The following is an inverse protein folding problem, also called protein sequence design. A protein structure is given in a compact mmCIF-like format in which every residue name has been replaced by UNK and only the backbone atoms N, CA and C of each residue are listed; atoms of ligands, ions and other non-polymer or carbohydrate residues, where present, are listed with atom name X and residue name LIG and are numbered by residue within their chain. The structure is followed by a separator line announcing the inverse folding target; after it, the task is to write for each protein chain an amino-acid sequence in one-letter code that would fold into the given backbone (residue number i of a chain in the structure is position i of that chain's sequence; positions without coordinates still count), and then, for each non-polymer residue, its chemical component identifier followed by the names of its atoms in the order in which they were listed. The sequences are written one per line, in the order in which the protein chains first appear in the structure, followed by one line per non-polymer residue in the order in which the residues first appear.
data_IF_214034787194
#
_entry.id   IF_214034787194
#
_cell.length_a   1.000
_cell.length_b   1.000
_cell.length_c   1.000
_cell.angle_alpha   90.00
_cell.angle_beta   90.00
_cell.angle_gamma   90.00
#
_symmetry.space_group_name_H-M   'P 1'
#
loop_
_entity.id
_entity.type
_entity.pdbx_description
1 polymer ?
#
# COMPACT_ATOMS: atom_id res chain seq x y z
N UNK A 1 -1.27 28.12 -9.32
CA UNK A 1 -1.45 28.68 -8.07
C UNK A 1 -2.52 29.33 -7.55
N UNK A 2 -3.13 30.28 -8.40
CA UNK A 2 -4.06 30.60 -8.18
C UNK A 2 -5.56 30.60 -8.50
N UNK A 3 -5.44 29.53 -8.80
CA UNK A 3 -7.04 28.59 -9.36
C UNK A 3 -7.13 28.27 -7.84
N UNK A 4 -9.16 28.30 -7.85
CA UNK A 4 -9.57 28.01 -6.32
C UNK A 4 -9.43 26.80 -5.89
N UNK A 5 -9.36 25.22 -6.99
CA UNK A 5 -9.29 24.38 -6.71
C UNK A 5 -7.68 23.68 -5.93
N UNK A 6 -7.04 24.65 -6.02
CA UNK A 6 -5.59 24.56 -5.44
C UNK A 6 -5.92 24.67 -3.99
N UNK A 7 -6.71 25.21 -3.55
CA UNK A 7 -6.93 25.52 -1.60
C UNK A 7 -7.30 23.97 -1.32
N UNK A 8 -8.50 23.63 -2.25
CA UNK A 8 -9.21 21.99 -1.80
C UNK A 8 -8.03 21.14 -1.58
N UNK A 9 -7.05 21.15 -2.95
CA UNK A 9 -5.81 20.26 -2.73
C UNK A 9 -4.69 20.49 -1.46
N UNK A 10 -4.52 21.57 -1.26
CA UNK A 10 -3.49 21.96 -0.26
C UNK A 10 -4.12 21.29 1.17
N UNK A 11 -5.42 21.58 1.03
CA UNK A 11 -6.28 20.91 2.30
C UNK A 11 -5.79 19.31 2.30
N UNK A 12 -6.12 18.81 1.38
CA UNK A 12 -6.12 17.40 1.10
C UNK A 12 -4.73 17.08 1.43
N UNK A 13 -3.72 17.71 0.57
CA UNK A 13 -2.51 16.95 0.64
C UNK A 13 -1.42 17.67 2.46
N UNK A 14 -2.18 18.81 3.48
CA UNK A 14 -1.79 18.77 4.28
C UNK A 14 -2.25 17.69 5.22
N UNK A 15 -3.43 17.14 4.70
CA UNK A 15 -4.05 16.45 6.18
C UNK A 15 -3.72 15.46 5.66
N UNK A 16 -3.26 14.62 4.36
CA UNK A 16 -2.23 13.68 4.33
C UNK A 16 -0.85 13.61 5.01
N UNK A 17 -0.47 14.27 4.89
CA UNK A 17 1.01 14.77 5.49
C UNK A 17 1.38 14.70 7.15
N UNK A 18 0.55 15.00 7.86
CA UNK A 18 0.45 14.67 9.51
C UNK A 18 1.36 13.76 9.79
N UNK A 19 0.88 12.51 8.96
CA UNK A 19 2.07 11.38 9.68
C UNK A 19 3.21 11.21 8.95
N UNK A 20 3.76 12.18 7.66
CA UNK A 20 4.70 12.08 6.64
C UNK A 20 5.99 12.57 7.49
N UNK A 21 6.59 11.78 8.57
CA UNK A 21 8.03 12.44 8.90
C UNK A 21 9.11 11.17 9.55
N UNK A 22 9.77 11.37 9.20
CA UNK A 22 11.46 10.71 9.76
C UNK A 22 12.72 10.67 9.28
N UNK A 23 13.48 10.28 9.38
CA UNK A 23 14.61 9.87 8.74
C UNK A 23 14.67 9.11 7.79
N UNK A 24 15.54 9.72 6.87
CA UNK A 24 15.78 8.71 5.79
C UNK A 24 17.50 8.76 5.47
N UNK A 25 18.23 7.95 5.32
CA UNK A 25 19.69 7.78 5.25
C UNK A 25 19.53 7.54 3.53
N UNK A 26 20.47 8.38 2.56
CA UNK A 26 20.70 8.36 1.34
C UNK A 26 22.68 8.48 0.83
N UNK A 27 22.54 7.28 0.01
CA UNK A 27 23.47 7.11 -0.71
C UNK A 27 23.78 8.28 -2.00
N UNK A 28 24.83 9.25 -2.13
CA UNK A 28 24.84 10.09 -3.28
C UNK A 28 26.19 9.59 -4.09
N UNK A 29 25.70 9.36 -5.65
CA UNK A 29 26.67 8.46 -6.05
C UNK A 29 26.89 8.99 -7.63
N UNK A 30 27.24 9.37 -7.93
CA UNK A 30 27.62 9.61 -9.74
C UNK A 30 26.48 10.01 -10.53
N UNK A 31 25.66 11.56 -9.55
CA UNK A 31 24.49 11.99 -9.80
C UNK A 31 23.37 11.07 -9.42
N UNK A 32 23.36 9.47 -9.11
CA UNK A 32 22.22 8.93 -8.54
C UNK A 32 22.11 9.07 -6.88
N UNK A 33 20.86 8.92 -6.41
CA UNK A 33 19.94 8.76 -4.99
C UNK A 33 19.84 7.33 -4.54
N UNK A 34 20.42 6.73 -4.04
CA UNK A 34 19.65 5.74 -3.15
C UNK A 34 19.27 5.53 -1.72
N UNK A 35 18.32 5.30 -1.58
CA UNK A 35 17.50 5.04 0.05
C UNK A 35 18.43 3.93 0.58
N UNK A 36 19.10 4.26 1.78
CA UNK A 36 19.57 3.06 2.54
C UNK A 36 19.19 2.59 3.74
N UNK A 37 18.64 3.42 3.97
CA UNK A 37 17.51 3.29 5.20
C UNK A 37 16.60 4.28 5.90
N UNK A 38 15.29 3.56 6.48
CA UNK A 38 14.61 4.68 6.69
C UNK A 38 14.40 4.48 8.42
N UNK A 39 14.32 5.21 8.73
CA UNK A 39 13.81 5.24 10.28
C UNK A 39 13.03 6.02 11.06
N UNK A 40 11.63 4.77 11.68
CA UNK A 40 10.51 6.01 12.32
C UNK A 40 9.88 5.13 13.17
N UNK A 41 10.38 5.58 14.62
CA UNK A 41 9.75 4.72 15.48
C UNK A 41 8.44 5.05 15.60
N UNK A 42 7.61 6.00 16.27
CA UNK A 42 6.03 6.27 16.38
C UNK A 42 4.71 6.01 15.71
N UNK A 43 5.19 6.33 13.81
CA UNK A 43 4.12 6.36 12.80
C UNK A 43 4.40 5.57 11.99
N UNK A 44 5.66 4.82 11.67
CA UNK A 44 5.91 4.13 10.83
C UNK A 44 4.75 2.79 10.82
N UNK A 45 4.14 2.72 9.50
CA UNK A 45 3.28 1.50 8.93
C UNK A 45 3.95 0.48 9.32
N UNK A 46 5.10 -0.16 8.93
CA UNK A 46 5.90 -0.78 8.93
C UNK A 46 6.47 -1.69 10.30
N UNK A 47 5.88 -3.14 10.49
CA UNK A 47 5.68 -3.43 11.78
C UNK A 47 6.03 -4.94 12.14
N UNK A 48 7.47 -5.36 12.17
CA UNK A 48 8.32 -6.85 11.82
C UNK A 48 7.74 -7.87 12.44
N UNK A 49 7.43 -7.86 13.08
CA UNK A 49 6.35 -8.75 14.20
C UNK A 49 4.98 -9.21 12.78
N UNK A 50 4.14 -8.35 11.94
CA UNK A 50 3.43 -8.28 11.24
C UNK A 50 4.39 -9.45 9.82
N UNK A 51 5.15 -8.54 9.47
CA UNK A 51 6.01 -9.21 8.22
C UNK A 51 6.62 -10.23 8.23
N UNK A 52 7.40 -10.30 9.66
CA UNK A 52 8.25 -11.59 9.64
C UNK A 52 7.61 -12.97 9.47
N UNK A 53 7.86 -13.85 8.63
CA UNK A 53 7.53 -15.22 8.65
C UNK A 53 7.89 -16.49 9.81
N UNK A 54 8.74 -15.66 10.67
CA UNK A 54 9.57 -16.87 11.92
C UNK A 54 8.05 -16.02 13.25
N UNK A 55 7.81 -14.82 13.00
CA UNK A 55 6.68 -14.17 14.08
C UNK A 55 5.53 -14.76 14.17
N UNK A 56 4.76 -14.76 14.55
CA UNK A 56 2.99 -14.86 15.00
C UNK A 56 2.34 -13.69 14.93
N UNK A 57 2.88 -12.58 14.80
CA UNK A 57 1.75 -11.41 14.06
C UNK A 57 1.03 -11.37 13.39
N UNK A 58 0.57 -11.91 12.44
CA UNK A 58 -0.29 -12.06 11.67
C UNK A 58 -0.52 -13.85 11.69
N UNK A 59 -2.25 -13.76 11.65
CA UNK A 59 -2.72 -15.20 10.87
C UNK A 59 -3.13 -15.07 9.70
N UNK A 60 -1.77 -16.74 9.16
CA UNK A 60 -2.20 -16.67 7.99
C UNK A 60 -3.29 -17.26 7.09
N UNK A 61 -4.25 -17.73 8.26
CA UNK A 61 -5.20 -18.59 8.29
C UNK A 61 -6.34 -17.92 7.30
N UNK A 62 -6.08 -16.19 7.73
CA UNK A 62 -6.81 -15.40 6.93
C UNK A 62 -6.56 -15.26 5.55
N UNK A 63 -5.71 -15.43 5.07
CA UNK A 63 -5.51 -15.24 3.65
C UNK A 63 -6.50 -15.95 2.29
N UNK A 64 -6.62 -17.71 3.17
CA UNK A 64 -7.50 -18.32 2.33
C UNK A 64 -8.88 -17.55 1.95
N UNK A 65 -9.31 -17.16 2.94
CA UNK A 65 -10.74 -16.45 3.17
C UNK A 65 -11.27 -15.42 2.00
N UNK A 66 -9.72 -14.25 2.45
CA UNK A 66 -9.32 -12.80 2.38
C UNK A 66 -9.13 -13.40 0.55
N UNK A 67 -8.38 -14.63 -0.03
CA UNK A 67 -8.33 -14.57 -1.44
C UNK A 67 -9.49 -14.91 -1.85
N UNK A 68 -10.61 -16.00 -1.61
CA UNK A 68 -11.82 -16.28 -1.98
C UNK A 68 -12.41 -15.00 -2.36
N UNK A 69 -12.46 -14.17 -1.35
CA UNK A 69 -13.24 -12.94 -1.56
C UNK A 69 -13.20 -12.21 -2.47
N UNK A 70 -12.16 -11.81 -2.72
CA UNK A 70 -11.35 -11.01 -3.87
C UNK A 70 -11.72 -11.72 -5.05
N UNK A 71 -11.29 -13.11 -5.05
CA UNK A 71 -11.34 -13.65 -6.11
C UNK A 71 -12.53 -13.84 -6.66
N UNK A 72 -13.87 -13.65 -5.83
CA UNK A 72 -15.46 -13.88 -6.18
C UNK A 72 -16.04 -12.92 -7.22
N UNK A 73 -15.58 -11.67 -7.61
CA UNK A 73 -16.06 -11.22 -8.93
C UNK A 73 -15.42 -11.49 -10.20
N UNK A 74 -14.52 -11.81 -9.99
CA UNK A 74 -13.73 -12.97 -11.42
C UNK A 74 -13.99 -13.87 -11.74
N UNK A 75 -14.23 -15.27 -10.48
CA UNK A 75 -14.58 -16.20 -10.86
C UNK A 75 -16.05 -15.86 -11.30
N UNK A 76 -17.21 -14.99 -11.49
CA UNK A 76 -18.16 -15.00 -11.93
C UNK A 76 -18.41 -14.01 -12.70
N UNK A 77 -17.31 -13.22 -13.28
CA UNK A 77 -17.03 -12.74 -14.97
C UNK A 77 -16.35 -13.76 -15.62
N UNK A 78 -15.85 -14.85 -15.28
CA UNK A 78 -15.64 -16.07 -16.14
C UNK A 78 -16.36 -16.97 -16.11
N UNK A 79 -17.07 -17.26 -15.30
CA UNK A 79 -18.91 -17.71 -15.50
C UNK A 79 -19.63 -17.60 -16.30
N UNK A 80 -19.73 -16.41 -16.05
CA UNK A 80 -21.03 -15.16 -16.98
C UNK A 80 -19.92 -15.61 -18.85
N UNK A 81 -18.81 -15.35 -18.98
CA UNK A 81 -18.24 -15.27 -20.11
C UNK A 81 -18.02 -16.38 -20.73
N UNK A 82 -18.21 -17.50 -19.74
CA UNK A 82 -18.56 -19.14 -20.38
C UNK A 82 -19.40 -19.23 -21.17
N UNK A 83 -21.08 -18.59 -20.16
CA UNK A 83 -21.97 -18.98 -21.00
C UNK A 83 -22.21 -18.10 -22.29
N UNK A 84 -21.56 -16.77 -21.86
CA UNK A 84 -21.79 -16.29 -23.56
C UNK A 84 -20.99 -16.81 -25.02
N UNK A 85 -20.04 -17.53 -24.76
CA UNK A 85 -19.14 -18.06 -25.39
C UNK A 85 -19.42 -19.10 -25.85
N UNK A 86 -20.49 -20.06 -25.31
CA UNK A 86 -21.23 -21.10 -25.61
C UNK A 86 -22.51 -21.15 -25.81
N UNK A 87 -23.26 -19.92 -26.45
CA UNK A 87 -24.36 -19.63 -26.95
C UNK A 87 -23.85 -18.49 -28.55
#
# INVERSE_FOLDING_TARGET
WFHPLKEDLDAFIEQSQKNVYGVTKVKLYKGNITIVERNRPDSSLFYPEIRSIKAEGFDQRWCANAAKVRGLPFEILAKRNRKVKGK
#
